data_IF_483850084804
#
_entry.id   IF_483850084804
#
_cell.length_a   1.000
_cell.length_b   1.000
_cell.length_c   1.000
_cell.angle_alpha   90.00
_cell.angle_beta   90.00
_cell.angle_gamma   90.00
#
_symmetry.space_group_name_H-M   'P 1'
#
loop_
_entity.id
_entity.type
_entity.pdbx_description
1 polymer ?
#
# COMPACT_ATOMS: atom_id res chain seq x y z
N UNK A 1 6.09 0.38 -13.87
CA UNK A 1 4.80 -0.10 -13.56
C UNK A 1 5.15 -0.80 -12.63
N UNK A 2 3.72 -0.70 -11.68
CA UNK A 2 3.87 -1.61 -10.37
C UNK A 2 3.34 -3.35 -10.65
N UNK A 3 4.35 -4.32 -10.41
CA UNK A 3 3.35 -5.51 -10.71
C UNK A 3 2.72 -5.99 -9.55
N UNK A 4 1.72 -6.32 -9.74
CA UNK A 4 0.39 -6.89 -8.72
C UNK A 4 1.02 -7.78 -8.16
N UNK A 5 1.49 -8.76 -8.55
CA UNK A 5 1.86 -10.55 -7.97
C UNK A 5 2.51 -9.78 -6.80
N UNK A 6 3.48 -8.92 -6.76
CA UNK A 6 4.47 -8.52 -5.64
C UNK A 6 3.85 -7.49 -4.56
N UNK A 7 2.72 -6.93 -5.11
CA UNK A 7 2.12 -6.36 -3.88
C UNK A 7 0.75 -7.14 -3.03
N UNK A 8 0.49 -8.21 -3.89
CA UNK A 8 -0.26 -8.91 -3.59
C UNK A 8 0.74 -10.01 -2.64
N UNK A 9 1.55 -10.61 -2.55
CA UNK A 9 2.78 -11.39 -1.64
C UNK A 9 3.16 -10.40 -0.58
N UNK A 10 3.46 -9.06 -1.05
CA UNK A 10 3.41 -7.97 0.37
C UNK A 10 2.86 -8.19 0.76
N UNK A 11 1.02 -7.80 0.74
CA UNK A 11 -0.23 -7.65 1.71
C UNK A 11 -0.11 -9.70 2.14
N UNK A 12 0.12 -10.60 1.97
CA UNK A 12 0.07 -11.24 2.13
C UNK A 12 1.13 -12.27 3.60
N UNK A 13 1.96 -11.62 3.31
CA UNK A 13 3.64 -11.75 4.31
C UNK A 13 3.34 -10.92 5.19
N UNK A 14 2.33 -9.90 5.60
CA UNK A 14 2.16 -9.10 6.86
C UNK A 14 1.22 -10.26 7.86
N UNK A 15 1.76 -9.45 8.67
CA UNK A 15 1.24 -10.39 10.16
C UNK A 15 0.25 -10.23 10.50
N UNK A 16 -0.76 -11.44 10.65
CA UNK A 16 -1.74 -11.78 11.62
C UNK A 16 -1.78 -10.96 12.63
N UNK A 17 -3.74 -10.05 12.88
CA UNK A 17 -3.65 -9.24 13.85
C UNK A 17 -3.18 -8.12 13.81
N UNK A 18 -2.51 -7.67 12.93
CA UNK A 18 -2.00 -5.73 13.47
C UNK A 18 -0.95 -5.72 12.00
N UNK A 19 -0.77 -6.68 11.21
CA UNK A 19 -0.18 -6.46 9.78
C UNK A 19 -0.58 -5.01 9.16
N UNK A 20 0.33 -4.29 8.72
CA UNK A 20 -0.35 -3.11 7.36
C UNK A 20 1.35 -3.26 6.11
N UNK A 21 0.08 -3.50 5.14
CA UNK A 21 0.13 -3.61 3.58
C UNK A 21 0.19 -1.99 3.27
N UNK A 22 1.38 -0.97 3.06
CA UNK A 22 1.40 0.45 2.22
C UNK A 22 1.85 -0.27 0.79
N UNK A 23 0.53 -0.13 -0.44
CA UNK A 23 1.02 -0.21 -1.71
C UNK A 23 1.40 1.50 -2.41
N UNK A 24 2.36 1.39 -2.51
CA UNK A 24 2.88 2.53 -3.78
C UNK A 24 3.30 2.44 -5.02
N UNK A 25 3.67 0.93 -5.61
CA UNK A 25 3.23 1.11 -6.68
C UNK A 25 1.93 0.87 -7.36
N UNK A 26 2.35 1.70 -9.05
CA UNK A 26 1.01 1.91 -9.51
C UNK A 26 0.89 1.14 -10.76
N UNK A 27 0.08 0.40 -10.82
CA UNK A 27 -0.54 -0.68 -11.75
C UNK A 27 -0.95 -0.40 -12.75
N UNK A 28 -1.19 -1.13 -13.81
CA UNK A 28 -1.88 -1.11 -15.08
C UNK A 28 -3.44 -1.16 -14.68
N UNK A 29 -4.19 -0.45 -15.62
CA UNK A 29 -6.13 -0.49 -15.18
C UNK A 29 -6.57 -1.43 -15.42
N UNK A 30 -6.25 -2.74 -16.03
CA UNK A 30 -6.63 -3.83 -16.30
C UNK A 30 -6.11 -4.58 -14.76
N UNK A 31 -5.05 -4.14 -14.33
CA UNK A 31 -4.78 -5.39 -13.22
C UNK A 31 -5.58 -5.54 -12.18
N UNK A 32 -5.48 -6.84 -11.54
CA UNK A 32 -6.14 -7.44 -10.59
C UNK A 32 -5.84 -7.74 -9.40
N UNK A 33 -6.24 -7.15 -8.30
CA UNK A 33 -5.35 -7.58 -7.08
C UNK A 33 -6.49 -8.46 -6.72
N UNK A 34 -5.68 -9.71 -5.80
CA UNK A 34 -6.71 -10.82 -5.56
C UNK A 34 -6.04 -11.83 -4.40
N UNK A 35 -6.48 -11.86 -3.54
CA UNK A 35 -6.43 -12.53 -1.95
C UNK A 35 -7.14 -13.09 -1.32
N UNK A 36 -6.75 -14.08 -0.30
CA UNK A 36 -8.00 -14.85 0.59
C UNK A 36 -8.80 -13.73 1.18
N UNK A 37 -10.47 -13.43 1.15
CA UNK A 37 -10.90 -13.26 2.49
C UNK A 37 -10.41 -13.19 3.63
N UNK A 38 -9.99 -14.24 4.13
CA UNK A 38 -9.70 -14.64 5.57
C UNK A 38 -8.22 -13.37 5.39
N UNK A 39 -7.25 -13.01 4.68
CA UNK A 39 -6.15 -12.12 5.32
C UNK A 39 -7.28 -10.77 5.94
N UNK A 40 -8.17 -9.91 5.50
CA UNK A 40 -9.29 -9.40 5.70
C UNK A 40 -9.61 -9.54 7.60
N UNK A 41 -10.18 -10.77 7.43
CA UNK A 41 -10.77 -11.20 8.75
C UNK A 41 -9.40 -11.64 9.92
N UNK A 42 -8.47 -11.95 9.57
CA UNK A 42 -7.02 -12.21 10.30
C UNK A 42 -6.60 -10.48 10.81
N UNK A 43 -7.13 -9.18 10.25
CA UNK A 43 -7.11 -8.09 11.11
C UNK A 43 -5.95 -7.39 9.88
N UNK A 44 -5.49 -8.27 9.03
CA UNK A 44 -4.52 -7.80 7.58
C UNK A 44 -5.22 -5.90 7.51
N UNK A 45 -4.68 -5.36 7.49
CA UNK A 45 -4.76 -3.74 6.53
C UNK A 45 -4.58 -3.44 5.22
N UNK A 46 -4.65 -3.32 4.26
CA UNK A 46 -4.33 -3.22 3.50
C UNK A 46 -4.95 -1.53 2.89
N UNK A 47 -3.15 -0.37 2.56
CA UNK A 47 -3.17 0.81 2.61
C UNK A 47 -2.75 0.84 1.19
N UNK A 48 -3.58 2.41 0.39
CA UNK A 48 -2.67 2.78 -0.62
C UNK A 48 -2.27 4.48 -0.12
N UNK A 49 -1.11 4.75 -0.66
CA UNK A 49 -0.35 5.89 -0.60
C UNK A 49 0.08 6.35 -2.26
N UNK A 50 -0.64 7.58 -2.42
CA UNK A 50 -0.06 8.98 -3.16
C UNK A 50 0.70 9.82 -2.47
N UNK A 51 2.43 9.78 -3.31
CA UNK A 51 3.15 11.01 -2.50
C UNK A 51 3.15 10.49 -1.10
N UNK A 52 3.69 9.31 -0.41
CA UNK A 52 3.32 9.51 0.92
C UNK A 52 2.61 9.87 1.76
N UNK A 53 1.38 10.14 1.08
CA UNK A 53 0.15 10.92 1.93
C UNK A 53 0.69 12.96 1.99
N UNK A 54 1.98 12.69 1.61
CA UNK A 54 2.23 13.94 1.81
C UNK A 54 1.15 15.43 1.49
N UNK A 55 0.66 16.64 1.90
CA UNK A 55 -0.13 17.68 0.92
C UNK A 55 0.88 18.38 0.39
N UNK A 56 1.06 18.45 -1.07
CA UNK A 56 2.15 18.95 -1.46
C UNK A 56 2.33 20.22 -1.57
N UNK A 57 1.83 21.07 -0.96
CA UNK A 57 1.49 22.92 -0.78
C UNK A 57 2.18 22.84 0.65
N UNK A 58 1.72 22.45 1.22
CA UNK A 58 2.04 22.73 2.83
C UNK A 58 2.96 21.66 3.59
N UNK A 59 3.19 20.49 2.62
CA UNK A 59 4.38 19.68 3.39
C UNK A 59 5.53 19.29 3.00
N UNK A 60 5.35 19.77 1.72
CA UNK A 60 6.52 19.74 1.23
C UNK A 60 7.62 20.79 1.01
N UNK A 61 7.45 22.06 1.77
CA UNK A 61 8.14 23.29 1.91
C UNK A 61 8.99 22.65 3.25
N UNK A 62 8.14 22.39 3.97
CA UNK A 62 8.39 21.49 5.97
C UNK A 62 9.81 20.65 5.40
N UNK A 63 10.05 19.65 4.31
CA UNK A 63 10.92 18.42 4.03
C UNK A 63 12.36 19.30 3.56
N UNK A 64 12.19 20.35 2.70
CA UNK A 64 13.33 21.08 2.48
C UNK A 64 13.98 21.96 2.94
N UNK A 65 13.23 22.29 4.41
CA UNK A 65 13.87 23.16 5.13
C UNK A 65 14.52 22.16 6.44
N UNK A 66 14.79 20.79 6.36
CA UNK A 66 15.35 20.14 7.14
C UNK A 66 16.68 19.72 6.66
#
# INVERSE_FOLDING_TARGET
TGNVNVMISAFECVHDGWGVAVLVGVPNKDAQFKTHPMNFLNEKTLKGTFFGNYKPRTDVPKVVEL
#
